data_IF_688737497993
#
_entry.id   IF_688737497993
#
_cell.length_a   1.000
_cell.length_b   1.000
_cell.length_c   1.000
_cell.angle_alpha   90.00
_cell.angle_beta   90.00
_cell.angle_gamma   90.00
#
_symmetry.space_group_name_H-M   'P 1'
#
loop_
_entity.id
_entity.type
_entity.pdbx_description
1 polymer ?
#
# COMPACT_ATOMS: atom_id res chain seq x y z
N UNK A 1 36.85 -21.06 15.80
CA UNK A 1 35.39 -20.71 15.87
C UNK A 1 34.97 -22.36 15.31
N UNK A 2 33.95 -23.05 16.26
CA UNK A 2 33.29 -24.03 15.81
C UNK A 2 32.09 -23.78 14.73
N UNK A 3 31.61 -24.88 14.34
CA UNK A 3 30.98 -24.84 13.11
C UNK A 3 29.38 -24.35 13.99
N UNK A 4 28.87 -25.46 15.42
CA UNK A 4 28.15 -24.85 15.84
C UNK A 4 28.12 -23.69 16.88
N UNK A 5 28.96 -22.77 16.76
CA UNK A 5 29.31 -21.54 17.20
C UNK A 5 29.28 -20.89 16.27
N UNK A 6 29.85 -20.83 14.43
CA UNK A 6 29.44 -19.78 13.88
C UNK A 6 27.65 -20.08 13.13
N UNK A 7 27.48 -21.26 13.23
CA UNK A 7 25.89 -21.22 13.12
C UNK A 7 25.12 -20.18 13.87
N UNK A 8 24.90 -20.80 15.18
CA UNK A 8 24.39 -19.86 16.30
C UNK A 8 24.77 -18.17 16.16
N UNK A 9 25.93 -18.00 15.67
CA UNK A 9 26.03 -16.22 15.79
C UNK A 9 25.42 -16.20 14.19
N UNK A 10 25.55 -16.65 13.61
CA UNK A 10 24.38 -16.32 11.97
C UNK A 10 23.25 -16.20 12.61
N UNK A 11 22.23 -16.85 13.66
CA UNK A 11 20.77 -16.62 14.25
C UNK A 11 20.66 -15.28 14.55
N UNK A 12 21.64 -15.10 15.01
CA UNK A 12 21.70 -13.59 15.72
C UNK A 12 21.37 -12.42 15.09
N UNK A 13 21.43 -12.23 13.80
CA UNK A 13 21.54 -11.41 12.53
C UNK A 13 20.02 -10.97 12.50
N UNK A 14 19.11 -10.17 12.12
CA UNK A 14 18.28 -10.09 11.73
C UNK A 14 17.77 -10.69 10.42
N UNK A 15 16.56 -10.93 9.90
CA UNK A 15 16.86 -11.44 8.55
C UNK A 15 16.19 -9.87 7.91
N UNK A 16 17.16 -9.76 7.21
CA UNK A 16 17.13 -8.75 6.40
C UNK A 16 16.24 -8.94 4.56
N UNK A 17 15.14 -8.77 4.90
CA UNK A 17 14.78 -8.70 3.16
C UNK A 17 14.46 -7.58 2.57
N UNK A 18 14.34 -7.61 1.07
CA UNK A 18 14.46 -7.04 0.60
C UNK A 18 12.79 -5.61 1.21
N UNK A 19 13.12 -4.58 0.69
CA UNK A 19 11.49 -3.55 0.57
C UNK A 19 10.66 -4.17 0.51
N UNK A 20 10.76 -4.84 -1.24
CA UNK A 20 9.83 -6.07 -1.56
C UNK A 20 9.51 -7.17 -1.57
N UNK A 21 10.09 -7.45 -0.81
CA UNK A 21 9.88 -8.93 -0.35
C UNK A 21 8.40 -9.38 -0.01
N UNK A 22 8.14 -10.46 -0.97
CA UNK A 22 6.56 -11.44 -0.41
C UNK A 22 7.16 -12.01 -0.08
N UNK A 23 6.66 -12.83 1.07
CA UNK A 23 6.77 -14.26 1.30
C UNK A 23 5.90 -15.14 1.04
N UNK A 24 5.96 -15.98 0.38
CA UNK A 24 4.52 -16.67 -0.70
C UNK A 24 4.19 -17.06 0.91
N UNK A 25 3.13 -17.13 1.07
CA UNK A 25 1.78 -17.85 1.95
C UNK A 25 2.05 -20.07 1.84
N UNK A 26 3.07 -20.34 1.84
CA UNK A 26 3.55 -21.83 1.34
C UNK A 26 4.32 -22.01 2.20
N UNK A 27 4.76 -22.59 3.57
CA UNK A 27 5.25 -23.64 4.45
C UNK A 27 6.16 -22.90 5.63
N UNK A 28 4.55 -22.76 6.50
CA UNK A 28 5.16 -22.61 8.38
C UNK A 28 5.86 -23.73 8.69
N UNK A 29 6.74 -23.49 9.06
CA UNK A 29 7.59 -24.51 9.85
C UNK A 29 7.54 -23.33 11.44
N UNK A 30 6.97 -24.19 12.10
CA UNK A 30 6.32 -23.94 13.67
C UNK A 30 7.49 -22.83 14.15
N UNK A 31 6.66 -22.01 15.12
CA UNK A 31 7.60 -21.00 15.38
C UNK A 31 6.65 -20.72 16.52
N UNK A 32 6.33 -21.07 17.75
CA UNK A 32 4.64 -20.47 18.60
C UNK A 32 5.38 -19.08 19.20
N UNK A 33 4.64 -17.87 19.07
CA UNK A 33 4.03 -16.84 20.15
C UNK A 33 2.69 -16.34 19.53
N UNK A 34 2.06 -16.28 20.63
CA UNK A 34 0.52 -15.91 20.60
C UNK A 34 0.81 -14.13 20.19
N UNK A 35 -0.45 -13.90 18.90
CA UNK A 35 -1.05 -13.07 19.05
C UNK A 35 -2.06 -12.77 18.70
N UNK A 36 -3.38 -12.40 19.12
CA UNK A 36 -4.94 -12.53 18.52
C UNK A 36 -4.65 -11.33 17.55
N UNK A 37 -5.36 -11.30 16.76
CA UNK A 37 -6.63 -10.36 16.26
C UNK A 37 -7.21 -11.02 15.06
N UNK A 38 -8.64 -11.53 15.35
CA UNK A 38 -8.89 -11.74 14.39
C UNK A 38 -9.47 -10.03 13.67
N UNK A 39 -8.92 -10.55 11.85
CA UNK A 39 -9.88 -9.53 11.27
C UNK A 39 -10.59 -10.62 9.78
N UNK A 40 -11.60 -10.44 9.76
CA UNK A 40 -12.68 -11.51 9.52
C UNK A 40 -12.68 -11.05 7.73
N UNK A 41 -12.51 -11.95 6.66
CA UNK A 41 -12.93 -11.74 5.07
C UNK A 41 -13.15 -10.57 4.56
N UNK A 42 -12.93 -10.37 3.45
CA UNK A 42 -13.85 -10.22 2.36
C UNK A 42 -12.73 -10.40 1.51
N UNK A 43 -13.75 -11.45 0.31
CA UNK A 43 -13.13 -12.02 -0.93
C UNK A 43 -12.78 -10.87 -2.17
N UNK A 44 -12.27 -11.11 -2.80
CA UNK A 44 -12.48 -10.86 -3.81
C UNK A 44 -12.08 -9.23 -4.75
N UNK A 45 -11.09 -9.09 -5.27
CA UNK A 45 -11.02 -8.68 -6.83
C UNK A 45 -9.47 -9.06 -6.90
N UNK A 46 -8.75 -9.36 -7.93
CA UNK A 46 -7.78 -9.11 -8.59
C UNK A 46 -7.32 -7.57 -9.53
N UNK A 47 -6.72 -6.76 -8.63
CA UNK A 47 -5.83 -5.64 -9.48
C UNK A 47 -4.81 -5.08 -8.78
N UNK A 48 -3.58 -5.87 -8.93
CA UNK A 48 -2.37 -6.05 -8.40
C UNK A 48 -1.28 -4.85 -8.35
N UNK A 49 -2.12 -3.69 -8.60
CA UNK A 49 -1.77 -2.11 -8.92
C UNK A 49 -2.42 -1.14 -7.83
N UNK A 50 -3.77 -1.31 -7.33
CA UNK A 50 -4.46 -0.50 -6.30
C UNK A 50 -4.26 -0.37 -5.30
N UNK A 51 -3.52 -0.99 -4.07
CA UNK A 51 -2.98 -1.50 -2.89
C UNK A 51 -3.04 0.44 -2.41
N UNK A 52 -2.28 1.34 -3.20
CA UNK A 52 -1.56 2.45 -2.63
C UNK A 52 -2.61 3.68 -3.09
N UNK A 53 -3.38 3.37 -4.19
CA UNK A 53 -4.52 4.28 -4.29
C UNK A 53 -5.67 3.91 -3.61
N UNK A 54 -5.89 2.78 -3.41
CA UNK A 54 -6.81 2.59 -2.58
C UNK A 54 -6.64 2.87 -1.20
N UNK A 55 -5.06 3.16 -0.64
CA UNK A 55 -5.10 3.62 0.67
C UNK A 55 -5.06 5.40 0.66
N UNK A 56 -4.92 6.23 -0.37
CA UNK A 56 -5.08 7.55 -0.67
C UNK A 56 -6.54 7.57 -0.34
N UNK A 57 -7.29 7.12 -0.83
CA UNK A 57 -9.14 7.13 -1.69
C UNK A 57 -9.78 7.20 -0.44
N UNK A 58 -8.90 5.74 0.59
CA UNK A 58 -9.71 5.67 2.21
C UNK A 58 -9.20 6.90 2.86
N UNK A 59 -7.76 7.34 3.12
CA UNK A 59 -7.51 8.21 3.50
C UNK A 59 -8.38 9.92 3.25
N UNK A 60 -8.87 10.27 1.93
CA UNK A 60 -9.39 10.95 1.31
C UNK A 60 -10.67 10.90 2.06
N UNK A 61 -11.58 9.93 1.99
CA UNK A 61 -13.00 9.64 2.56
C UNK A 61 -13.01 10.01 4.17
N UNK A 62 -11.98 9.15 5.14
CA UNK A 62 -12.00 10.01 6.40
C UNK A 62 -11.83 10.82 6.65
N UNK A 63 -10.89 11.98 5.70
CA UNK A 63 -10.63 13.36 6.19
C UNK A 63 -11.89 13.88 5.81
N UNK A 64 -12.78 13.59 4.38
CA UNK A 64 -13.86 13.86 4.51
C UNK A 64 -14.99 14.00 5.02
N UNK A 65 -15.17 12.68 5.20
CA UNK A 65 -15.97 12.66 6.72
C UNK A 65 -16.41 13.26 7.70
N UNK A 66 -14.79 13.47 8.42
CA UNK A 66 -14.96 14.16 9.34
C UNK A 66 -14.99 16.01 9.49
N UNK A 67 -14.99 16.32 7.90
CA UNK A 67 -15.28 17.91 7.15
C UNK A 67 -16.74 17.99 6.82
N UNK A 68 -17.43 17.06 5.95
CA UNK A 68 -18.93 17.13 5.77
C UNK A 68 -19.72 16.30 6.21
N UNK A 69 -19.28 15.57 6.65
CA UNK A 69 -20.15 14.07 7.18
C UNK A 69 -20.16 12.76 6.26
N UNK A 70 -20.53 11.58 6.57
CA UNK A 70 -20.76 10.36 5.76
C UNK A 70 -21.17 10.53 4.52
N UNK A 71 -22.33 11.18 4.69
CA UNK A 71 -23.23 11.23 2.72
C UNK A 71 -22.84 12.00 2.33
N UNK A 72 -22.33 13.07 2.43
CA UNK A 72 -21.57 14.13 1.64
C UNK A 72 -20.15 13.68 1.13
N UNK A 73 -19.53 13.38 2.35
CA UNK A 73 -17.84 12.71 1.69
C UNK A 73 -17.96 11.93 0.63
N UNK A 74 -19.17 11.11 0.65
CA UNK A 74 -19.48 9.88 -0.22
C UNK A 74 -19.47 10.21 -2.03
N UNK A 75 -20.50 11.26 -2.40
CA UNK A 75 -20.61 12.41 -3.13
C UNK A 75 -19.46 13.02 -3.62
N UNK A 76 -18.77 13.76 -3.00
CA UNK A 76 -17.38 14.11 -2.70
C UNK A 76 -16.04 13.38 -2.86
N UNK A 77 -16.08 12.04 -3.40
CA UNK A 77 -14.97 10.51 -3.11
C UNK A 77 -15.37 10.76 -4.87
N UNK A 78 -16.72 10.66 -4.76
CA UNK A 78 -16.93 10.36 -6.26
C UNK A 78 -16.92 11.58 -6.76
N UNK A 79 -17.16 12.47 -7.06
CA UNK A 79 -16.43 13.72 -7.88
C UNK A 79 -15.35 14.12 -8.07
N UNK A 80 -14.35 13.49 -7.21
CA UNK A 80 -13.27 13.22 -6.53
C UNK A 80 -12.33 12.49 -7.63
N UNK A 81 -12.66 11.73 -7.77
CA UNK A 81 -12.55 10.35 -8.59
C UNK A 81 -12.46 10.79 -10.03
N UNK A 82 -13.92 11.14 -10.63
CA UNK A 82 -14.15 11.33 -11.83
C UNK A 82 -13.51 12.50 -12.51
N UNK A 83 -12.83 13.82 -11.54
CA UNK A 83 -11.69 14.96 -11.86
C UNK A 83 -10.66 14.11 -12.08
N UNK A 84 -10.46 13.31 -11.45
CA UNK A 84 -8.88 12.67 -11.25
C UNK A 84 -8.65 11.82 -12.48
N UNK A 85 -9.39 10.86 -12.96
CA UNK A 85 -9.90 10.33 -14.34
C UNK A 85 -9.25 11.04 -15.55
N UNK A 86 -10.40 12.63 -15.27
CA UNK A 86 -10.49 13.43 -16.32
C UNK A 86 -8.90 13.89 -16.14
N UNK A 87 -8.68 14.47 -15.53
CA UNK A 87 -7.35 15.21 -15.30
C UNK A 87 -6.34 14.43 -16.16
N UNK A 88 -5.66 13.02 -15.62
CA UNK A 88 -4.82 12.55 -15.07
C UNK A 88 -4.97 11.36 -16.31
N UNK A 89 -5.55 10.92 -16.76
CA UNK A 89 -5.58 9.35 -17.72
C UNK A 89 -6.38 10.58 -19.37
N UNK A 90 -7.50 11.62 -19.43
CA UNK A 90 -8.03 11.99 -20.68
C UNK A 90 -7.60 13.30 -21.10
N UNK A 91 -6.99 13.97 -20.30
CA UNK A 91 -6.15 15.63 -20.38
C UNK A 91 -5.15 15.76 -20.44
N UNK A 92 -4.11 15.28 -19.13
CA UNK A 92 -2.95 15.53 -19.33
C UNK A 92 -1.98 14.69 -20.20
N UNK A 93 -1.76 15.93 -20.99
CA UNK A 93 -1.08 16.60 -22.30
C UNK A 93 0.86 15.98 -22.03
N UNK A 94 1.05 15.80 -22.88
CA UNK A 94 3.15 15.07 -22.64
C UNK A 94 3.67 16.11 -22.33
N UNK A 95 3.39 17.50 -22.85
CA UNK A 95 4.03 18.78 -22.23
C UNK A 95 4.00 18.58 -21.20
N UNK A 96 2.84 18.64 -20.28
CA UNK A 96 2.49 18.93 -18.98
C UNK A 96 3.19 18.04 -18.52
N UNK A 97 3.42 16.90 -18.41
CA UNK A 97 3.57 15.88 -18.03
C UNK A 97 5.30 15.98 -17.58
N UNK A 98 6.03 16.30 -18.98
CA UNK A 98 7.33 17.12 -18.77
C UNK A 98 7.57 17.82 -17.66
N UNK A 99 6.65 18.97 -17.84
CA UNK A 99 6.46 19.70 -16.92
C UNK A 99 6.86 19.40 -15.66
N UNK A 100 6.36 18.94 -14.97
CA UNK A 100 5.82 18.23 -13.44
C UNK A 100 7.19 17.41 -13.53
N UNK A 101 7.62 16.36 -14.32
CA UNK A 101 8.59 15.82 -14.07
C UNK A 101 10.01 16.89 -13.58
N UNK A 102 10.46 17.71 -14.75
CA UNK A 102 11.39 19.01 -14.52
C UNK A 102 10.88 19.71 -13.53
N UNK A 103 10.29 19.67 -12.68
CA UNK A 103 9.91 20.84 -11.47
C UNK A 103 10.17 19.65 -10.48
N UNK A 104 10.08 18.26 -10.59
CA UNK A 104 10.64 17.30 -9.54
C UNK A 104 12.36 17.59 -9.21
N UNK A 105 13.03 17.47 -10.72
CA UNK A 105 14.61 17.33 -10.62
C UNK A 105 15.46 18.62 -10.03
N UNK A 106 14.65 20.03 -10.23
CA UNK A 106 15.26 20.92 -9.75
C UNK A 106 15.12 21.37 -8.47
#
# INVERSE_FOLDING_TARGET
MDEKEFRRMLELFPVVRSRDYCAEPGTSSRGTRQQSRVQEATKGNKKDSSGAEDLFMQKLKMAAEKKIGATKAEFFCKAFEEAHEKLVYKELNLDAAKKFLSAYES
#
